data_IF_882953220559
#
_entry.id   IF_882953220559
#
_cell.length_a   1.000
_cell.length_b   1.000
_cell.length_c   1.000
_cell.angle_alpha   90.00
_cell.angle_beta   90.00
_cell.angle_gamma   90.00
#
_symmetry.space_group_name_H-M   'P 1'
#
loop_
_entity.id
_entity.type
_entity.pdbx_description
1 polymer ?
#
# COMPACT_ATOMS: atom_id res chain seq x y z
N UNK A 1 0.23 8.17 -26.72
CA UNK A 1 -0.98 7.91 -26.46
C UNK A 1 -0.95 8.16 -24.86
N UNK A 2 -2.26 8.17 -24.42
CA UNK A 2 -3.13 7.94 -22.92
C UNK A 2 -3.03 6.28 -23.00
N UNK A 3 -2.46 5.76 -21.78
CA UNK A 3 -2.54 4.72 -21.63
C UNK A 3 -3.95 4.58 -21.45
N UNK A 4 -4.88 2.57 -21.55
CA UNK A 4 -5.84 2.32 -21.44
C UNK A 4 -5.51 1.70 -20.12
N UNK A 5 -6.53 2.72 -19.45
CA UNK A 5 -7.34 2.23 -17.80
C UNK A 5 -8.73 1.36 -18.13
N UNK A 6 -8.52 -0.27 -17.41
CA UNK A 6 -9.29 -0.99 -17.30
C UNK A 6 -9.87 -1.07 -16.00
N UNK A 7 -11.58 -0.78 -15.68
CA UNK A 7 -11.68 -1.64 -14.51
C UNK A 7 -11.63 -3.31 -14.62
N UNK A 8 -11.30 -3.71 -13.25
CA UNK A 8 -11.64 -4.89 -13.30
C UNK A 8 -13.21 -5.51 -12.44
N UNK A 9 -13.41 -6.41 -12.79
CA UNK A 9 -14.65 -6.98 -12.49
C UNK A 9 -14.42 -7.97 -10.89
N UNK A 10 -14.17 -6.74 -10.14
CA UNK A 10 -14.62 -6.95 -8.43
C UNK A 10 -15.31 -6.23 -7.83
N UNK A 11 -16.15 -6.43 -6.96
CA UNK A 11 -16.79 -5.55 -6.10
C UNK A 11 -16.03 -4.63 -5.46
N UNK A 12 -16.64 -2.99 -5.61
CA UNK A 12 -16.08 -2.21 -5.06
C UNK A 12 -15.24 -2.02 -3.05
N UNK A 13 -14.37 -1.48 -2.98
CA UNK A 13 -13.89 -2.04 -1.40
C UNK A 13 -14.39 -0.30 -0.80
N UNK A 14 -14.85 -0.73 0.19
CA UNK A 14 -14.64 1.19 0.71
C UNK A 14 -13.42 1.80 0.89
N UNK A 15 -12.44 1.56 1.21
CA UNK A 15 -11.50 2.13 0.97
C UNK A 15 -10.11 0.55 0.77
N UNK A 16 -10.23 0.76 -0.46
CA UNK A 16 -9.03 -0.04 -1.12
C UNK A 16 -7.77 -0.20 -1.17
N UNK A 17 -6.83 -1.24 -0.27
CA UNK A 17 -5.57 -0.43 -0.04
C UNK A 17 -4.39 -1.39 -0.47
N UNK A 18 -2.95 -1.18 0.01
CA UNK A 18 -1.93 -1.93 0.33
C UNK A 18 -1.93 -3.10 -1.28
N UNK A 19 -2.34 -2.74 -2.38
CA UNK A 19 -2.15 -4.09 -3.50
C UNK A 19 -0.39 -4.18 -3.09
N UNK A 20 -0.67 -5.81 -3.44
CA UNK A 20 0.66 -6.60 -3.78
C UNK A 20 0.59 -7.73 -4.67
N UNK A 21 1.24 -7.79 -5.83
CA UNK A 21 1.15 -8.99 -6.90
C UNK A 21 2.19 -10.00 -5.96
N UNK A 22 1.66 -11.41 -6.33
CA UNK A 22 2.37 -12.40 -5.93
C UNK A 22 2.41 -12.86 -7.28
N UNK A 23 4.30 -12.91 -7.22
CA UNK A 23 4.62 -14.20 -8.54
C UNK A 23 4.25 -15.80 -8.63
N UNK A 24 4.06 -15.95 -6.79
CA UNK A 24 4.35 -17.55 -6.25
C UNK A 24 2.25 -17.81 -6.69
N UNK A 25 1.46 -16.73 -6.52
CA UNK A 25 -0.19 -17.18 -6.46
C UNK A 25 -0.42 -16.77 -7.92
N UNK A 26 -0.11 -16.36 -9.01
CA UNK A 26 -0.24 -15.42 -10.00
C UNK A 26 -1.67 -14.59 -9.62
N UNK A 27 -1.72 -13.76 -8.64
CA UNK A 27 -2.45 -13.18 -8.35
C UNK A 27 -2.43 -11.72 -7.97
N UNK A 28 -3.49 -10.57 -7.36
CA UNK A 28 -2.77 -9.48 -6.51
C UNK A 28 -3.80 -9.49 -5.59
N UNK A 29 -3.35 -9.64 -4.20
CA UNK A 29 -3.61 -9.62 -2.76
C UNK A 29 -4.07 -8.03 -2.93
N UNK A 30 -4.78 -7.69 -2.01
CA UNK A 30 -5.06 -6.22 -1.49
C UNK A 30 -6.36 -6.27 -0.45
N UNK A 31 -6.01 -5.06 0.34
CA UNK A 31 -7.16 -4.80 1.75
C UNK A 31 -8.21 -4.09 1.01
N UNK A 32 -9.59 -4.12 1.96
CA UNK A 32 -10.00 -3.61 2.46
C UNK A 32 -10.29 -2.92 3.80
N UNK A 33 -9.82 -2.19 4.22
CA UNK A 33 -9.21 -1.37 5.56
C UNK A 33 -10.88 -1.34 6.13
N UNK A 34 -11.36 -0.65 5.79
CA UNK A 34 -13.00 -0.18 6.56
C UNK A 34 -13.70 -1.41 6.51
N UNK A 35 -14.02 -2.84 5.36
CA UNK A 35 -14.25 -3.57 5.36
C UNK A 35 -13.81 -4.45 5.96
N UNK A 36 -12.76 -4.74 6.64
CA UNK A 36 -11.58 -5.62 7.22
C UNK A 36 -11.63 -6.86 6.50
N UNK A 37 -11.30 -6.90 5.49
CA UNK A 37 -11.44 -7.84 4.31
C UNK A 37 -9.44 -7.70 3.48
N UNK A 38 -8.80 -9.01 3.73
CA UNK A 38 -8.02 -9.48 2.67
C UNK A 38 -8.70 -9.80 1.43
N UNK A 39 -8.59 -8.99 0.51
CA UNK A 39 -9.04 -9.56 -1.12
C UNK A 39 -7.84 -9.99 -1.94
N UNK A 40 -8.23 -10.62 -3.24
CA UNK A 40 -7.00 -11.40 -3.64
C UNK A 40 -8.10 -11.71 -5.23
N UNK A 41 -7.37 -10.99 -6.49
CA UNK A 41 -7.99 -11.06 -7.68
C UNK A 41 -6.76 -11.18 -8.29
N UNK A 42 -7.25 -13.01 -9.57
CA UNK A 42 -6.55 -13.53 -10.06
C UNK A 42 -6.80 -12.86 -11.89
N UNK A 43 -5.75 -12.40 -12.22
CA UNK A 43 -6.73 -11.52 -13.99
C UNK A 43 -6.66 -12.65 -14.85
N UNK A 44 -5.88 -13.93 -14.49
CA UNK A 44 -5.98 -14.84 -15.66
C UNK A 44 -7.88 -15.60 -15.82
N UNK A 45 -7.73 -15.59 -15.00
CA UNK A 45 -9.23 -16.58 -14.54
C UNK A 45 -10.54 -15.56 -14.32
N UNK A 46 -10.50 -14.12 -14.29
CA UNK A 46 -10.97 -13.10 -13.47
C UNK A 46 -11.09 -13.73 -12.12
N UNK A 47 -11.27 -14.75 -11.90
CA UNK A 47 -11.61 -15.22 -10.29
C UNK A 47 -11.21 -14.14 -9.08
N UNK A 48 -12.50 -14.31 -8.29
CA UNK A 48 -11.91 -13.10 -7.10
C UNK A 48 -11.71 -14.15 -5.59
N UNK A 49 -11.78 -13.51 -4.53
CA UNK A 49 -12.09 -14.18 -3.40
C UNK A 49 -11.64 -13.13 -2.48
N UNK A 50 -12.13 -13.18 -0.91
CA UNK A 50 -11.93 -12.68 0.01
C UNK A 50 -12.24 -13.20 1.35
N UNK A 51 -11.50 -12.86 2.37
CA UNK A 51 -11.07 -13.05 3.67
C UNK A 51 -11.86 -12.12 4.69
N UNK A 52 -12.69 -12.23 5.59
CA UNK A 52 -13.21 -11.33 6.81
C UNK A 52 -12.36 -11.95 7.98
N UNK A 53 -11.72 -10.04 8.27
CA UNK A 53 -11.11 -10.12 9.00
C UNK A 53 -12.65 -9.36 10.41
N UNK A 54 -11.84 -9.56 11.67
CA UNK A 54 -12.83 -8.65 13.04
C UNK A 54 -12.64 -7.64 13.11
N UNK A 55 -11.24 -6.95 12.50
CA UNK A 55 -10.63 -5.87 13.08
C UNK A 55 -9.81 -5.63 11.75
N UNK A 56 -9.53 -3.69 11.36
CA UNK A 56 -9.18 -3.02 10.69
C UNK A 56 -7.95 -3.52 9.65
N UNK A 57 -7.90 -4.25 8.40
CA UNK A 57 -6.71 -4.62 7.77
C UNK A 57 -5.69 -3.24 7.01
N UNK A 58 -4.64 -2.79 7.51
CA UNK A 58 -4.15 -2.05 6.75
C UNK A 58 -3.38 -1.59 5.58
N UNK A 59 -2.66 -3.15 5.79
CA UNK A 59 -1.90 -3.55 4.66
C UNK A 59 -1.46 -4.81 4.91
N UNK A 60 -0.64 -5.34 4.14
CA UNK A 60 -0.33 -6.58 3.60
C UNK A 60 1.30 -7.10 3.00
N UNK A 61 1.70 -8.17 3.41
CA UNK A 61 2.94 -8.50 2.36
C UNK A 61 3.50 -9.62 2.40
N UNK A 62 3.48 -10.39 1.47
CA UNK A 62 4.21 -11.87 0.90
C UNK A 62 5.61 -12.62 1.78
N UNK A 63 5.20 -13.51 2.24
CA UNK A 63 5.94 -14.08 3.06
C UNK A 63 6.91 -15.17 2.05
N UNK A 64 7.89 -15.29 2.80
CA UNK A 64 9.53 -15.78 1.75
C UNK A 64 8.95 -17.84 2.22
N UNK A 65 8.50 -17.65 3.35
CA UNK A 65 8.08 -19.49 3.26
C UNK A 65 6.45 -19.56 3.09
N UNK A 66 6.01 -18.51 2.15
CA UNK A 66 4.37 -18.73 2.06
C UNK A 66 3.46 -18.08 2.67
N UNK A 67 2.13 -17.62 2.13
CA UNK A 67 1.33 -17.21 3.22
C UNK A 67 1.75 -15.32 2.97
N UNK A 68 0.76 -14.57 3.70
CA UNK A 68 0.64 -13.15 4.14
C UNK A 68 1.58 -12.73 5.51
N UNK A 69 1.88 -11.61 5.94
CA UNK A 69 1.59 -11.17 6.89
C UNK A 69 0.30 -10.10 6.36
N UNK A 70 -0.20 -9.41 7.68
CA UNK A 70 -1.33 -8.61 7.45
C UNK A 70 -1.12 -7.66 8.77
N UNK A 71 -1.15 -6.59 8.41
CA UNK A 71 -1.80 -5.81 9.68
C UNK A 71 -3.05 -5.23 10.05
N UNK A 72 -3.12 -5.78 11.27
CA UNK A 72 -4.36 -5.20 12.11
C UNK A 72 -4.82 -3.88 12.23
N UNK A 73 -5.37 -3.76 13.35
CA UNK A 73 -5.32 -2.33 13.98
C UNK A 73 -4.25 -2.11 14.82
N UNK A 74 -3.58 -2.41 15.51
CA UNK A 74 -2.38 -2.85 16.32
C UNK A 74 -1.07 -3.77 16.36
N UNK A 75 -1.85 -4.29 15.22
CA UNK A 75 -0.23 -5.65 15.29
C UNK A 75 -0.39 -6.32 13.84
N UNK A 76 0.72 -6.86 14.07
CA UNK A 76 0.83 -7.72 12.52
C UNK A 76 0.77 -9.12 12.74
N UNK A 77 -0.32 -10.17 11.61
CA UNK A 77 -0.35 -11.51 11.84
C UNK A 77 -0.27 -12.07 10.90
N UNK A 78 0.60 -13.20 10.59
CA UNK A 78 0.77 -14.22 10.11
C UNK A 78 -0.40 -14.89 9.42
N UNK A 79 -0.85 -14.57 8.14
CA UNK A 79 -2.38 -15.54 7.40
C UNK A 79 -2.03 -16.27 6.50
N UNK A 80 -2.72 -17.51 6.46
CA UNK A 80 -2.55 -18.55 5.20
C UNK A 80 -3.45 -18.53 4.25
N UNK A 81 -3.73 -17.83 3.39
CA UNK A 81 -4.86 -17.75 2.62
C UNK A 81 -4.77 -19.23 2.10
N UNK A 82 -4.33 -20.02 1.76
CA UNK A 82 -4.51 -21.21 1.43
C UNK A 82 -5.21 -22.65 2.23
N UNK A 83 -5.10 -22.28 3.63
CA UNK A 83 -5.38 -22.50 4.44
C UNK A 83 -7.11 -22.08 5.43
N UNK A 84 -6.93 -20.87 4.72
CA UNK A 84 -8.44 -20.01 5.33
C UNK A 84 -9.74 -20.44 4.22
N UNK A 85 -10.59 -20.93 5.20
CA UNK A 85 -12.25 -21.38 4.92
C UNK A 85 -12.85 -19.96 4.81
N UNK A 86 -13.60 -19.76 3.48
CA UNK A 86 -14.30 -18.66 3.42
C UNK A 86 -14.82 -18.56 4.16
N UNK A 87 -15.55 -19.06 5.28
CA UNK A 87 -16.86 -18.90 5.67
C UNK A 87 -17.08 -18.82 7.64
N UNK A 88 -14.78 -19.15 7.57
CA UNK A 88 -15.09 -19.26 9.18
C UNK A 88 -13.76 -18.18 9.39
N UNK A 89 -13.60 -17.49 10.17
CA UNK A 89 -12.34 -16.36 10.85
C UNK A 89 -11.31 -16.99 10.63
N UNK A 90 -10.48 -16.62 9.82
CA UNK A 90 -9.05 -16.95 10.02
C UNK A 90 -8.00 -17.47 10.87
N UNK A 91 -7.50 -18.56 11.02
CA UNK A 91 -6.34 -19.10 11.53
C UNK A 91 -5.48 -17.48 11.55
N UNK A 92 -4.56 -16.75 13.12
CA UNK A 92 -3.88 -15.99 13.05
C UNK A 92 -2.86 -16.33 13.68
N UNK A 93 -1.61 -16.34 13.26
CA UNK A 93 0.10 -15.83 14.24
C UNK A 93 0.37 -14.87 14.49
N UNK A 94 0.09 -14.71 15.49
CA UNK A 94 0.65 -13.17 16.04
C UNK A 94 1.96 -13.12 15.90
N UNK A 95 2.56 -12.14 15.05
CA UNK A 95 4.02 -11.42 14.85
C UNK A 95 4.48 -10.58 15.56
N UNK A 96 3.20 -9.48 15.82
CA UNK A 96 3.78 -8.32 16.73
C UNK A 96 3.25 -7.69 16.93
N UNK A 97 3.33 -6.87 18.47
CA UNK A 97 1.91 -5.37 18.85
C UNK A 97 2.64 -4.22 18.79
N UNK A 98 2.38 -3.53 18.19
CA UNK A 98 2.77 -2.36 17.64
C UNK A 98 2.47 -0.80 18.56
N UNK A 99 0.60 -0.67 18.61
CA UNK A 99 0.30 -0.04 18.91
C UNK A 99 -0.69 0.43 20.11
N UNK A 100 -0.46 -0.59 20.99
CA UNK A 100 -1.07 -1.37 22.15
C UNK A 100 -1.08 0.17 23.14
N UNK A 101 -0.50 1.00 23.07
CA UNK A 101 -0.40 2.27 23.69
C UNK A 101 -0.90 3.49 23.38
N UNK A 102 -1.78 3.41 21.88
CA UNK A 102 -2.22 4.19 21.16
C UNK A 102 -3.54 3.46 20.44
N UNK A 103 -4.96 3.71 21.56
CA UNK A 103 -6.03 2.37 21.09
C UNK A 103 -6.46 3.60 19.60
N UNK A 104 -6.24 4.36 20.06
CA UNK A 104 -7.01 5.67 18.79
C UNK A 104 -6.27 5.26 17.47
N UNK A 105 -5.08 4.90 17.66
CA UNK A 105 -4.49 4.55 16.22
C UNK A 105 -5.42 3.13 15.61
N UNK A 106 -4.60 3.30 14.22
CA UNK A 106 -4.36 2.23 13.39
C UNK A 106 -3.05 2.09 12.52
N UNK A 107 -2.82 0.87 12.37
CA UNK A 107 -1.94 0.63 11.30
C UNK A 107 -2.44 0.77 9.68
N UNK A 108 -1.81 1.43 8.78
CA UNK A 108 -1.85 2.22 7.88
C UNK A 108 -1.07 1.70 6.33
N UNK A 109 -0.61 2.09 5.56
CA UNK A 109 0.33 1.71 4.38
C UNK A 109 1.65 0.75 5.19
N UNK A 110 1.91 0.10 4.79
CA UNK A 110 3.49 -0.86 4.94
C UNK A 110 4.03 -1.61 3.44
N UNK A 111 5.28 -1.90 3.40
CA UNK A 111 5.99 -2.15 2.61
C UNK A 111 7.25 -3.22 3.13
N UNK A 112 7.46 -4.07 2.62
CA UNK A 112 8.55 -5.21 2.59
C UNK A 112 9.51 -4.13 2.31
N UNK A 113 11.05 -4.16 3.08
CA UNK A 113 12.29 -3.71 2.25
C UNK A 113 12.85 -4.91 1.64
N UNK A 114 14.32 -4.53 0.95
CA UNK A 114 14.95 -5.83 0.30
C UNK A 114 15.84 -7.04 1.45
N UNK A 115 15.85 -6.42 2.66
CA UNK A 115 16.32 -7.35 3.87
C UNK A 115 14.95 -8.38 4.38
N UNK A 116 13.90 -7.86 3.76
CA UNK A 116 12.67 -8.65 4.45
C UNK A 116 12.34 -8.17 5.55
N UNK A 117 12.50 -6.68 5.84
CA UNK A 117 11.89 -6.24 7.19
C UNK A 117 10.35 -5.29 6.60
N UNK A 118 9.39 -5.79 6.94
CA UNK A 118 8.15 -5.17 7.31
C UNK A 118 8.61 -3.32 7.95
N UNK A 119 8.03 -2.70 6.94
CA UNK A 119 7.82 -1.12 7.46
C UNK A 119 6.67 -0.47 7.69
N UNK A 120 5.49 -0.20 8.43
CA UNK A 120 4.46 -0.27 8.26
C UNK A 120 4.66 1.24 9.46
N UNK A 121 3.65 2.19 9.08
CA UNK A 121 2.97 3.26 9.45
C UNK A 121 1.89 2.96 10.40
N UNK A 122 1.55 3.85 11.28
CA UNK A 122 0.33 3.79 12.07
C UNK A 122 -0.23 5.68 12.23
N UNK A 123 -1.20 5.40 12.41
CA UNK A 123 -1.99 6.97 12.35
C UNK A 123 -3.36 6.52 13.29
N UNK A 124 -3.96 8.07 13.81
CA UNK A 124 -5.23 8.03 14.58
C UNK A 124 -6.32 7.94 13.35
N UNK A 125 -7.01 6.94 13.71
CA UNK A 125 -8.33 6.32 12.98
C UNK A 125 -9.44 7.69 12.66
N UNK A 126 -9.42 8.57 13.32
CA UNK A 126 -10.20 10.16 12.62
C UNK A 126 -9.45 10.75 12.38
N UNK A 127 -8.31 10.74 12.15
CA UNK A 127 -7.35 11.85 11.23
C UNK A 127 -7.28 13.26 12.29
N UNK A 128 -7.34 12.94 13.69
CA UNK A 128 -7.31 14.08 14.52
C UNK A 128 -6.11 14.74 14.56
N UNK A 129 -5.47 13.72 15.34
CA UNK A 129 -4.12 14.03 15.78
C UNK A 129 -2.68 13.84 14.84
N UNK A 130 -1.99 14.28 15.10
CA UNK A 130 -0.26 13.49 14.71
C UNK A 130 -0.02 12.90 15.68
N UNK A 131 -0.36 11.23 16.02
CA UNK A 131 -0.39 10.07 16.53
C UNK A 131 0.38 9.17 16.18
N UNK A 132 0.62 9.12 15.05
CA UNK A 132 0.96 7.80 14.23
C UNK A 132 2.77 7.97 14.32
N UNK A 133 3.35 6.26 13.98
CA UNK A 133 4.73 6.20 14.15
C UNK A 133 4.73 5.25 12.57
N UNK A 134 6.19 5.42 12.11
CA UNK A 134 7.21 4.50 11.77
C UNK A 134 7.18 3.38 12.71
N UNK A 135 7.43 2.24 11.94
CA UNK A 135 7.49 1.04 12.32
C UNK A 135 8.84 0.30 11.36
N UNK A 136 9.78 -0.81 12.05
CA UNK A 136 10.61 -1.63 11.40
C UNK A 136 9.98 -2.95 12.16
N UNK A 137 9.57 -3.79 11.69
CA UNK A 137 9.53 -5.45 11.93
C UNK A 137 10.23 -6.11 11.72
N UNK A 138 11.00 -7.14 12.14
CA UNK A 138 11.61 -8.28 11.99
C UNK A 138 11.09 -9.67 12.13
N UNK A 139 10.90 -10.46 11.30
CA UNK A 139 10.29 -12.10 10.74
C UNK A 139 10.48 -12.44 12.27
N UNK A 140 11.80 -12.41 13.23
CA UNK A 140 11.38 -12.90 14.92
C UNK A 140 10.23 -11.72 15.83
N UNK A 141 9.96 -11.03 15.09
CA UNK A 141 8.50 -9.94 15.91
C UNK A 141 9.05 -8.89 16.69
N UNK A 142 10.41 -8.77 16.49
CA UNK A 142 11.43 -7.55 16.82
C UNK A 142 10.81 -6.04 15.97
N UNK A 143 10.38 -5.33 16.63
CA UNK A 143 9.59 -3.80 16.65
C UNK A 143 10.09 -2.89 17.07
N UNK A 144 10.83 -1.66 15.95
CA UNK A 144 11.31 -0.37 16.61
C UNK A 144 10.63 0.80 15.58
N UNK A 145 10.30 1.66 16.32
CA UNK A 145 9.54 3.19 15.98
C UNK A 145 10.88 4.06 15.67
N UNK A 146 10.87 4.24 13.91
CA UNK A 146 11.73 5.39 13.63
C UNK A 146 11.23 6.58 13.40
N UNK A 147 9.87 7.04 13.24
CA UNK A 147 9.95 8.28 13.36
C UNK A 147 8.45 8.19 14.31
N UNK A 148 7.86 8.80 14.68
CA UNK A 148 6.80 9.94 15.73
C UNK A 148 6.05 11.14 14.82
N UNK A 149 4.72 11.54 16.04
CA UNK A 149 4.16 12.57 15.01
C UNK A 149 3.87 12.79 13.60
N UNK A 150 3.46 11.57 13.15
CA UNK A 150 3.01 11.39 12.10
C UNK A 150 1.29 11.68 11.92
N UNK A 151 0.75 12.00 11.18
CA UNK A 151 -0.65 12.52 10.81
C UNK A 151 -1.53 11.24 9.89
N UNK A 152 -0.77 11.20 8.79
CA UNK A 152 -1.54 10.09 8.06
C UNK A 152 -0.39 9.20 7.28
N UNK A 153 0.33 8.16 7.95
CA UNK A 153 1.36 7.30 7.09
C UNK A 153 1.17 7.02 5.53
N UNK A 154 1.87 6.85 4.49
CA UNK A 154 1.72 6.88 3.28
C UNK A 154 2.70 6.46 2.89
N UNK A 155 2.95 6.47 1.69
CA UNK A 155 3.89 6.11 0.49
C UNK A 155 4.92 5.65 0.89
N UNK A 156 5.00 4.47 1.60
CA UNK A 156 6.22 3.37 1.62
C UNK A 156 6.67 2.81 0.79
N UNK A 157 7.93 2.96 0.21
CA UNK A 157 7.70 2.61 -1.21
C UNK A 157 10.23 2.39 -1.00
N UNK A 158 10.38 1.40 -1.71
CA UNK A 158 11.71 1.35 -1.88
C UNK A 158 12.32 1.16 -3.13
N UNK A 159 13.11 1.77 -3.57
CA UNK A 159 14.55 2.10 -4.51
C UNK A 159 16.02 1.42 -4.05
N UNK A 160 15.88 0.01 -4.25
CA UNK A 160 16.70 -0.46 -3.93
C UNK A 160 18.53 -0.53 -4.34
N UNK A 161 17.99 0.29 -5.71
CA UNK A 161 18.86 0.52 -6.76
C UNK A 161 19.94 1.63 -6.48
N UNK A 162 18.96 2.53 -5.43
CA UNK A 162 19.48 4.06 -5.50
C UNK A 162 19.67 4.26 -3.86
N UNK A 163 19.43 2.86 -3.06
CA UNK A 163 19.61 2.55 -1.24
C UNK A 163 18.70 3.86 -0.98
N UNK A 164 17.16 3.72 -1.41
CA UNK A 164 16.19 4.90 -0.72
C UNK A 164 15.20 3.98 -0.42
N UNK A 165 14.72 5.09 0.76
CA UNK A 165 13.23 4.81 0.90
C UNK A 165 12.64 6.36 0.94
N UNK A 166 10.98 5.85 0.70
CA UNK A 166 10.22 7.09 0.52
C UNK A 166 9.60 6.63 1.68
N UNK A 167 8.44 8.14 1.88
CA UNK A 167 7.49 7.93 3.28
C UNK A 167 6.77 9.53 2.99
N UNK A 168 5.73 9.39 2.92
CA UNK A 168 4.81 10.36 3.11
C UNK A 168 4.11 10.65 4.52
N UNK A 169 4.01 11.84 4.80
CA UNK A 169 2.66 12.10 5.99
C UNK A 169 1.48 13.25 4.81
N UNK A 170 0.92 12.24 4.50
CA UNK A 170 -0.45 12.77 3.89
C UNK A 170 -0.95 14.07 3.71
N UNK A 171 -1.23 14.24 5.36
CA UNK A 171 -1.48 15.22 6.18
C UNK A 171 -0.58 16.34 5.51
N UNK A 172 0.80 16.65 5.91
CA UNK A 172 2.13 17.25 5.62
C UNK A 172 1.74 17.24 3.29
N UNK A 173 1.04 16.98 2.76
CA UNK A 173 1.37 16.69 0.90
C UNK A 173 2.54 16.96 0.32
N UNK A 174 3.25 15.74 1.38
CA UNK A 174 4.71 16.00 0.92
C UNK A 174 5.48 14.86 0.93
N UNK A 175 6.31 14.13 0.01
CA UNK A 175 6.93 12.88 0.28
C UNK A 175 7.78 13.21 0.69
N UNK A 176 8.88 12.34 1.28
CA UNK A 176 10.07 12.53 1.94
C UNK A 176 10.79 11.22 1.54
N UNK A 177 12.35 11.25 1.24
CA UNK A 177 13.09 10.63 0.98
C UNK A 177 14.13 10.29 2.01
N UNK A 178 14.87 8.91 2.22
CA UNK A 178 15.76 9.07 3.19
C UNK A 178 17.10 7.92 2.35
N UNK A 179 17.86 7.72 2.53
CA UNK A 179 18.95 7.12 2.56
C UNK A 179 19.39 5.48 3.23
N UNK A 180 20.13 4.73 3.33
CA UNK A 180 20.94 3.59 4.61
C UNK A 180 21.74 3.85 5.27
N UNK A 181 21.90 3.83 5.99
CA UNK A 181 23.35 4.03 6.94
C UNK A 181 24.42 2.64 6.29
N UNK A 182 25.26 2.43 7.22
CA UNK A 182 25.63 1.16 7.17
C UNK A 182 25.49 -0.07 7.81
N UNK A 183 24.50 0.02 8.99
CA UNK A 183 23.85 -0.06 9.90
C UNK A 183 22.02 -1.11 9.21
N UNK A 184 22.05 -0.67 7.90
CA UNK A 184 20.67 -0.36 7.39
C UNK A 184 19.38 0.24 8.28
N UNK A 185 20.06 1.43 8.90
CA UNK A 185 18.82 2.25 9.13
C UNK A 185 18.92 3.32 8.09
N UNK A 186 17.54 4.25 8.55
CA UNK A 186 17.57 5.11 7.79
C UNK A 186 18.14 6.65 8.75
N UNK A 187 18.26 7.65 7.62
CA UNK A 187 19.64 8.61 7.88
C UNK A 187 18.38 10.18 7.63
N UNK A 188 18.88 10.89 7.65
CA UNK A 188 17.91 12.14 8.38
C UNK A 188 17.11 12.60 6.29
N UNK A 189 15.73 12.45 7.02
CA UNK A 189 14.40 12.57 5.89
C UNK A 189 14.99 13.99 5.51
N UNK A 190 14.88 14.03 3.76
CA UNK A 190 14.77 15.15 2.78
C UNK A 190 13.49 15.00 1.83
N UNK A 191 12.97 16.30 1.88
CA UNK A 191 12.44 16.26 0.87
C UNK A 191 12.49 15.71 -0.49
N UNK A 192 11.72 15.19 -1.20
CA UNK A 192 11.51 14.97 -2.73
C UNK A 192 10.28 15.04 -3.24
N UNK A 193 9.20 15.08 -2.88
CA UNK A 193 8.11 15.79 -3.90
C UNK A 193 6.61 16.25 -3.20
N UNK A 194 6.12 17.30 -3.68
CA UNK A 194 5.04 17.83 -3.51
C UNK A 194 3.78 17.09 -4.35
N UNK A 195 2.95 16.65 -3.74
CA UNK A 195 1.55 16.26 -4.71
C UNK A 195 1.10 17.59 -4.66
N UNK A 196 0.51 17.44 -6.24
CA UNK A 196 -0.20 18.72 -6.83
C UNK A 196 -1.38 19.07 -6.63
N UNK A 197 -1.95 17.53 -6.72
CA UNK A 197 -3.48 18.17 -6.69
C UNK A 197 -4.59 17.31 -5.51
N UNK A 198 -3.69 16.65 -4.86
CA UNK A 198 -4.28 15.74 -3.94
C UNK A 198 -3.38 15.53 -2.81
N UNK A 199 -3.86 14.87 -1.61
CA UNK A 199 -2.62 14.45 -1.31
C UNK A 199 -1.73 12.56 -1.44
N UNK A 200 -0.67 12.78 -0.88
CA UNK A 200 -0.01 11.73 -1.39
C UNK A 200 -0.36 10.29 -0.61
N UNK A 201 -0.70 9.80 -1.35
CA UNK A 201 -1.27 7.93 -0.33
C UNK A 201 -0.29 6.92 -1.10
N UNK A 202 -0.48 6.01 -1.26
CA UNK A 202 0.30 4.72 -1.41
C UNK A 202 1.30 4.82 -2.56
N UNK A 203 2.03 3.77 -2.58
CA UNK A 203 3.37 4.29 -3.77
C UNK A 203 3.89 3.00 -3.88
N UNK A 204 4.41 2.78 -5.54
CA UNK A 204 5.39 1.71 -5.25
C UNK A 204 6.37 2.39 -6.46
N UNK A 205 7.61 1.72 -7.05
CA UNK A 205 9.00 2.07 -7.49
C UNK A 205 8.95 1.19 -8.99
N UNK A 206 9.28 2.37 -9.81
CA UNK A 206 9.31 0.75 -11.04
C UNK A 206 11.16 0.59 -10.87
N UNK A 207 10.81 -0.43 -12.04
CA UNK A 207 12.67 -0.75 -12.19
C UNK A 207 13.61 0.36 -12.99
N UNK A 208 13.43 1.31 -13.08
CA UNK A 208 13.86 2.31 -13.81
C UNK A 208 14.13 3.34 -12.32
N UNK A 209 13.57 3.27 -11.43
CA UNK A 209 13.73 3.96 -10.15
C UNK A 209 12.90 5.40 -9.91
N UNK A 210 12.00 5.06 -10.89
CA UNK A 210 11.03 6.39 -10.77
C UNK A 210 9.72 5.81 -9.57
N UNK A 211 9.28 6.63 -8.89
CA UNK A 211 8.17 6.80 -8.24
C UNK A 211 7.33 7.00 -8.25
N UNK A 212 6.03 5.75 -8.46
CA UNK A 212 4.61 6.04 -8.78
C UNK A 212 3.51 6.04 -7.43
N UNK A 213 2.87 7.10 -7.64
CA UNK A 213 2.31 7.75 -5.59
C UNK A 213 0.61 8.06 -6.40
N UNK A 214 -0.33 7.23 -5.61
CA UNK A 214 -1.41 7.68 -5.90
C UNK A 214 -1.71 9.10 -5.14
N UNK A 215 -2.65 9.93 -5.46
CA UNK A 215 -3.01 11.00 -5.11
C UNK A 215 -4.49 11.09 -4.88
N UNK A 216 -4.57 10.97 -3.46
CA UNK A 216 -5.97 10.84 -2.72
C UNK A 216 -6.90 12.20 -2.96
N UNK A 217 -7.19 12.16 -3.91
CA UNK A 217 -8.52 13.51 -3.94
C UNK A 217 -8.31 14.23 -5.31
N UNK A 218 -6.64 13.56 -6.17
CA UNK A 218 -6.34 14.26 -7.31
C UNK A 218 -7.13 13.48 -8.30
N UNK A 219 -7.50 13.07 -8.30
CA UNK A 219 -8.28 12.05 -9.70
C UNK A 219 -7.22 11.60 -10.36
N UNK A 220 -5.85 11.47 -9.94
CA UNK A 220 -4.59 11.00 -10.16
C UNK A 220 -3.64 9.87 -10.02
N UNK A 221 -2.72 9.29 -10.62
CA UNK A 221 -1.25 8.95 -10.42
C UNK A 221 -0.60 10.19 -11.24
N UNK A 222 0.83 9.96 -10.17
CA UNK A 222 2.13 10.60 -10.66
C UNK A 222 2.96 9.81 -10.39
N UNK A 223 4.11 10.16 -11.87
CA UNK A 223 5.16 9.33 -11.60
C UNK A 223 5.79 10.21 -11.56
N UNK A 224 7.03 10.37 -10.61
CA UNK A 224 7.87 11.26 -10.53
C UNK A 224 9.42 10.46 -10.57
N UNK A 225 10.30 11.32 -10.95
CA UNK A 225 11.91 10.98 -11.15
C UNK A 225 12.54 10.83 -10.39
N UNK A 226 13.39 10.09 -10.16
CA UNK A 226 14.19 10.00 -9.19
C UNK A 226 15.08 11.24 -8.36
N UNK A 227 14.69 12.47 -9.13
CA UNK A 227 15.28 13.80 -8.75
C UNK A 227 13.61 14.68 -8.29
N UNK A 228 12.85 13.88 -7.93
CA UNK A 228 11.51 14.64 -7.20
C UNK A 228 10.16 15.39 -8.04
N UNK A 229 11.36 15.33 -9.90
CA UNK A 229 10.15 16.14 -10.64
C UNK A 229 9.21 15.27 -11.31
N UNK A 230 8.44 15.93 -11.44
CA UNK A 230 7.18 15.11 -12.37
C UNK A 230 7.09 14.75 -13.68
N UNK A 231 7.92 13.55 -13.63
CA UNK A 231 7.60 12.72 -15.35
C UNK A 231 6.29 12.66 -16.33
N UNK A 232 5.51 12.38 -15.00
CA UNK A 232 4.32 11.36 -16.01
C UNK A 232 3.07 11.70 -14.85
N UNK A 233 1.63 11.86 -15.30
CA UNK A 233 0.61 12.13 -14.91
C UNK A 233 -0.61 10.86 -15.53
N UNK A 234 -0.97 10.68 -14.82
CA UNK A 234 -2.15 9.66 -15.14
C UNK A 234 -3.84 9.84 -14.81
N UNK A 235 -4.38 10.40 -15.27
CA UNK A 235 -5.90 10.88 -14.72
C UNK A 235 -7.11 8.97 -14.68
N UNK A 236 -6.95 9.58 -13.26
CA UNK A 236 -7.86 8.40 -12.66
C UNK A 236 -9.56 8.48 -12.82
N UNK A 237 -10.27 7.28 -13.28
CA UNK A 237 -11.79 7.63 -13.94
C UNK A 237 -12.18 8.07 -12.50
N UNK A 238 -11.77 8.19 -11.34
CA UNK A 238 -12.52 8.08 -9.98
C UNK A 238 -11.89 8.73 -8.81
N UNK A 239 -11.90 9.60 -8.20
CA UNK A 239 -11.50 10.91 -7.21
C UNK A 239 -10.14 10.36 -6.35
N UNK A 240 -10.49 9.20 -5.77
CA UNK A 240 -9.71 9.05 -4.43
C UNK A 240 -8.91 7.31 -5.54
N UNK A 241 -7.81 7.31 -6.09
CA UNK A 241 -6.77 6.27 -6.25
C UNK A 241 -6.44 6.25 -4.85
N UNK A 242 -5.82 5.17 -4.46
CA UNK A 242 -5.16 5.24 -2.91
C UNK A 242 -3.90 4.55 -3.01
N UNK A 243 -3.68 3.47 -3.95
CA UNK A 243 -2.20 2.71 -3.76
C UNK A 243 -2.06 2.25 -5.48
N UNK A 244 -0.71 1.71 -5.68
CA UNK A 244 -0.46 1.54 -7.00
C UNK A 244 0.42 0.12 -6.85
N UNK A 245 0.50 -0.81 -7.40
CA UNK A 245 1.35 -1.86 -7.27
C UNK A 245 1.31 -2.46 -9.11
N UNK A 246 3.26 -2.99 -9.59
CA UNK A 246 3.24 -3.05 -10.49
C UNK A 246 3.15 -4.66 -10.43
N UNK A 247 2.83 -5.51 -11.35
CA UNK A 247 2.33 -6.87 -11.56
C UNK A 247 2.25 -7.85 -13.14
N UNK A 248 1.21 -8.80 -12.71
CA UNK A 248 1.34 -9.66 -14.39
C UNK A 248 2.58 -10.24 -14.58
N UNK A 249 2.61 -11.11 -15.85
CA UNK A 249 3.50 -12.19 -16.39
C UNK A 249 5.15 -11.40 -16.19
N UNK A 250 5.40 -10.30 -16.48
CA UNK A 250 6.39 -9.63 -17.03
C UNK A 250 6.47 -7.98 -16.36
N UNK A 251 5.48 -7.86 -15.11
CA UNK A 251 5.12 -6.70 -14.42
C UNK A 251 5.14 -5.24 -15.19
N UNK A 252 4.27 -5.31 -16.47
CA UNK A 252 4.25 -4.17 -16.86
C UNK A 252 2.91 -3.88 -16.56
N UNK A 253 2.20 -4.55 -15.96
CA UNK A 253 0.78 -3.94 -15.37
C UNK A 253 0.75 -3.22 -14.13
N UNK A 254 0.39 -2.65 -14.05
CA UNK A 254 0.26 -1.46 -12.99
C UNK A 254 -1.17 -1.45 -12.10
N UNK A 255 -1.43 -1.99 -11.18
CA UNK A 255 -3.21 -2.61 -10.62
C UNK A 255 -2.74 -1.15 -9.76
N UNK A 256 -4.28 -0.14 -9.81
CA UNK A 256 -4.56 0.52 -8.67
C UNK A 256 -5.95 0.37 -7.98
N UNK A 257 -5.62 0.74 -6.84
CA UNK A 257 -6.70 0.25 -6.12
C UNK A 257 -7.25 1.92 -5.66
N UNK A 258 -8.87 2.33 -5.08
CA UNK A 258 -9.34 3.47 -4.89
C UNK A 258 -10.49 3.18 -3.98
N UNK A 259 -11.14 4.12 -3.33
CA UNK A 259 -11.84 4.26 -2.22
C UNK A 259 -13.07 4.94 -2.55
N UNK A 260 -13.90 4.42 -1.48
CA UNK A 260 -15.27 5.34 -1.58
C UNK A 260 -15.32 5.71 -0.12
N UNK A 261 -14.34 5.59 0.88
CA UNK A 261 -14.35 6.32 2.12
C UNK A 261 -14.64 7.49 1.95
N UNK A 262 -15.32 8.20 2.95
CA UNK A 262 -15.12 9.74 3.45
C UNK A 262 -15.83 10.02 2.40
N UNK A 263 -16.74 9.54 0.71
CA UNK A 263 -17.31 10.54 -0.22
C UNK A 263 -19.15 10.48 0.59
N UNK A 264 -19.29 11.41 0.44
CA UNK A 264 -20.88 11.78 0.43
C UNK A 264 -21.66 11.54 -0.24
N UNK A 265 -23.08 10.70 0.03
CA UNK A 265 -23.95 10.36 -0.73
C UNK A 265 -23.72 11.02 -2.45
N UNK A 266 -23.84 12.26 -2.43
CA UNK A 266 -23.81 13.23 -3.68
C UNK A 266 -22.27 12.72 -4.33
N UNK A 267 -21.22 12.84 -3.50
CA UNK A 267 -20.25 12.88 -4.18
C UNK A 267 -19.79 11.15 -4.75
N UNK A 268 -20.40 9.96 -3.92
CA UNK A 268 -20.45 9.04 -4.78
C UNK A 268 -21.52 8.89 -6.05
N UNK A 269 -22.71 9.61 -6.19
CA UNK A 269 -23.57 9.46 -7.18
C UNK A 269 -22.38 10.24 -8.41
N UNK A 270 -21.51 10.85 -8.27
CA UNK A 270 -21.07 11.75 -9.27
C UNK A 270 -19.35 11.01 -9.51
N UNK A 271 -19.04 10.09 -8.52
CA UNK A 271 -18.22 9.28 -8.48
C UNK A 271 -17.97 7.71 -8.06
N UNK A 272 -19.02 7.09 -9.44
CA UNK A 272 -19.91 5.98 -9.72
C UNK A 272 -19.16 4.82 -9.85
N UNK A 273 -17.81 5.12 -9.68
CA UNK A 273 -16.68 3.87 -9.50
C UNK A 273 -15.78 4.26 -8.78
N UNK A 274 -16.14 4.88 -7.56
CA UNK A 274 -15.04 5.08 -6.18
C UNK A 274 -14.87 3.21 -5.68
N UNK A 275 -13.76 3.04 -5.11
CA UNK A 275 -13.31 1.97 -4.92
C UNK A 275 -13.51 0.87 -5.59
N UNK A 276 -12.96 1.17 -6.92
CA UNK A 276 -12.93 0.19 -8.07
C UNK A 276 -11.96 0.21 -7.72
N UNK A 277 -11.19 -1.74 -8.80
CA UNK A 277 -9.39 -1.75 -8.57
C UNK A 277 -9.53 -1.60 -9.95
N UNK A 278 -8.52 -1.21 -11.06
CA UNK A 278 -7.89 -0.93 -12.09
C UNK A 278 -6.99 -2.11 -12.21
N UNK A 279 -6.64 -1.72 -13.79
CA UNK A 279 -5.14 -2.19 -14.32
C UNK A 279 -5.31 -1.31 -15.33
N UNK A 280 -3.52 -1.04 -15.84
CA UNK A 280 -2.80 0.03 -16.69
C UNK A 280 -2.16 -0.77 -16.99
N UNK A 281 -2.18 -1.14 -18.56
CA UNK A 281 -0.86 -1.80 -18.78
C UNK A 281 0.34 -0.46 -19.62
N UNK A 282 1.27 -0.71 -18.87
CA UNK A 282 2.19 0.28 -19.30
C UNK A 282 3.44 -0.35 -20.62
N UNK A 283 3.65 0.02 -21.74
CA UNK A 283 4.23 -0.76 -22.76
C UNK A 283 5.75 -0.07 -22.43
N UNK A 284 5.94 1.06 -21.82
CA UNK A 284 7.52 1.03 -21.67
C UNK A 284 7.56 1.56 -20.10
N UNK A 285 7.22 0.81 -19.07
CA UNK A 285 7.41 0.61 -18.42
C UNK A 285 7.42 -0.42 -17.64
N UNK A 286 7.97 -0.99 -16.68
CA UNK A 286 8.38 -2.34 -15.99
C UNK A 286 8.63 -1.86 -14.80
N UNK A 287 7.71 -2.90 -13.76
CA UNK A 287 8.05 -2.75 -12.40
C UNK A 287 9.16 -4.06 -11.78
N UNK A 288 9.03 -3.96 -10.33
CA UNK A 288 9.98 -4.60 -10.05
C UNK A 288 9.43 -5.84 -9.06
N UNK A 289 9.61 -7.32 -9.04
CA UNK A 289 8.80 -8.11 -7.90
C UNK A 289 9.14 -7.26 -6.53
N UNK A 290 8.01 -8.06 -5.97
CA UNK A 290 7.61 -7.07 -4.31
C UNK A 290 9.00 -7.75 -3.43
N UNK A 291 9.06 -7.26 -3.17
CA UNK A 291 10.46 -7.77 -1.81
C UNK A 291 9.57 -8.99 -0.34
N UNK A 292 10.10 -9.58 -0.14
CA UNK A 292 8.98 -10.74 0.53
C UNK A 292 9.67 -10.72 1.85
N UNK A 293 8.55 -10.44 2.75
CA UNK A 293 9.08 -10.99 4.67
C UNK A 293 9.84 -11.82 4.44
N UNK A 294 10.91 -11.45 5.64
CA UNK A 294 11.48 -12.78 5.67
C UNK A 294 11.33 -14.00 7.00
N UNK A 295 9.57 -14.23 6.88
CA UNK A 295 9.22 -15.11 7.56
C UNK A 295 8.89 -16.63 6.75
#
# INVERSE_FOLDING_TARGET
MSPSIQRLPVPPSVLGEGPVWSDRDQCLYFVDIISCRVQAYWPRTQAYRYWQFDQFTGSLAECRSGGLIVTLRDRIVRFDPARAVSSQAPWLEEIAVLEADRPANRLNDGKTDALGRFWVGSMQHDEKARNGRLWCVTADGRARAFRDNIGVSNSISFDDQRNRMYFADSMAGLIEQTTWNDEKEPTAWQPFARAGAGAPDGSCTDASGFLWNAEWGGHRLVRYAPTGEVDRVIKMPVSRPSCCTFGGADHSTLFVTSAQYLLSAEEQRQDAQAGSLYCIDLEDVQGLPPNLFAL
#
